data_IF_195174106037
#
_entry.id   IF_195174106037
#
_cell.length_a   1.000
_cell.length_b   1.000
_cell.length_c   1.000
_cell.angle_alpha   90.00
_cell.angle_beta   90.00
_cell.angle_gamma   90.00
#
_symmetry.space_group_name_H-M   'P 1'
#
loop_
_entity.id
_entity.type
_entity.pdbx_description
1 polymer ?
#
# COMPACT_ATOMS: atom_id res chain seq x y z
N UNK A 1 -28.31 -11.43 13.63
CA UNK A 1 -27.92 -10.45 12.34
C UNK A 1 -27.03 -9.24 12.56
N UNK A 2 -25.85 -9.07 13.07
CA UNK A 2 -24.77 -10.08 12.70
C UNK A 2 -24.16 -10.30 13.72
N UNK A 3 -23.92 -11.72 14.46
CA UNK A 3 -22.75 -12.21 14.92
C UNK A 3 -21.80 -11.90 14.11
N UNK A 4 -20.73 -10.99 13.57
CA UNK A 4 -19.83 -11.42 13.11
C UNK A 4 -18.67 -10.28 13.11
N UNK A 5 -18.80 -9.82 14.40
CA UNK A 5 -18.21 -8.63 14.87
C UNK A 5 -17.01 -9.86 15.87
N UNK A 6 -16.97 -10.70 15.85
CA UNK A 6 -15.68 -11.82 16.26
C UNK A 6 -14.95 -12.37 15.72
N UNK A 7 -13.98 -11.63 14.73
CA UNK A 7 -12.81 -12.04 14.18
C UNK A 7 -11.52 -11.46 14.19
N UNK A 8 -11.15 -11.12 15.46
CA UNK A 8 -9.46 -10.54 15.75
C UNK A 8 -8.96 -11.73 15.34
N UNK A 9 -8.96 -11.96 13.69
CA UNK A 9 -8.01 -12.82 13.11
C UNK A 9 -6.48 -11.95 13.40
N UNK A 10 -5.66 -12.21 14.11
CA UNK A 10 -4.45 -11.45 14.10
C UNK A 10 -3.58 -11.47 12.52
N UNK A 11 -4.10 -10.55 11.84
CA UNK A 11 -3.59 -10.81 10.90
C UNK A 11 -2.64 -10.31 10.40
N UNK A 12 -1.51 -10.92 10.00
CA UNK A 12 -0.24 -10.64 9.87
C UNK A 12 0.31 -9.92 8.56
N UNK A 13 0.52 -8.82 8.60
CA UNK A 13 0.67 -8.59 7.00
C UNK A 13 2.19 -8.33 6.69
N UNK A 14 2.64 -8.83 5.74
CA UNK A 14 3.99 -8.85 5.60
C UNK A 14 4.60 -7.76 5.24
N UNK A 15 5.75 -6.78 5.37
CA UNK A 15 6.47 -6.03 5.05
C UNK A 15 7.48 -5.96 3.61
N UNK A 16 7.59 -5.63 2.71
CA UNK A 16 8.57 -6.14 1.75
C UNK A 16 10.08 -6.06 2.06
N UNK A 17 10.48 -5.20 3.22
CA UNK A 17 11.49 -5.22 3.81
C UNK A 17 11.76 -6.35 4.35
N UNK A 18 11.17 -7.23 5.37
CA UNK A 18 11.60 -8.23 5.90
C UNK A 18 11.24 -9.42 4.67
N UNK A 19 10.28 -9.73 3.69
CA UNK A 19 9.94 -10.28 2.28
C UNK A 19 11.85 -10.36 1.51
N UNK A 20 12.23 -9.54 1.14
CA UNK A 20 13.69 -9.16 0.27
C UNK A 20 14.80 -9.50 1.04
N UNK A 21 14.78 -9.13 2.83
CA UNK A 21 15.24 -9.68 3.73
C UNK A 21 16.38 -11.26 3.72
N UNK A 22 14.72 -11.92 3.30
CA UNK A 22 14.96 -13.47 3.46
C UNK A 22 15.18 -14.28 1.62
N UNK A 23 15.38 -13.16 1.05
CA UNK A 23 15.25 -13.11 -0.46
C UNK A 23 14.31 -13.81 -0.95
N UNK A 24 13.01 -13.64 -0.68
CA UNK A 24 11.49 -13.95 -1.26
C UNK A 24 11.17 -13.10 -1.94
N UNK A 25 9.69 -13.45 -2.94
CA UNK A 25 9.07 -12.07 -3.69
C UNK A 25 7.73 -12.50 -3.69
N UNK A 26 7.01 -11.27 -3.69
CA UNK A 26 5.51 -11.50 -3.35
C UNK A 26 5.01 -11.06 -5.07
N UNK A 27 3.91 -11.56 -5.09
CA UNK A 27 3.32 -11.42 -6.59
C UNK A 27 2.67 -9.84 -6.88
N UNK A 28 2.03 -9.61 -5.37
CA UNK A 28 1.57 -8.14 -5.64
C UNK A 28 2.42 -7.22 -4.36
N UNK A 29 2.61 -5.44 -4.64
CA UNK A 29 2.39 -4.85 -3.94
C UNK A 29 1.67 -4.21 -3.48
N UNK A 30 0.57 -4.28 -2.11
CA UNK A 30 -0.71 -3.74 -1.70
C UNK A 30 0.47 -2.05 -1.24
N UNK A 31 -0.26 -0.93 -2.31
CA UNK A 31 -0.01 0.53 -1.87
C UNK A 31 -0.90 1.09 -1.33
N UNK A 32 -0.61 1.25 0.41
CA UNK A 32 -2.15 1.52 1.27
C UNK A 32 -2.44 2.83 1.26
N UNK A 33 -1.25 3.95 0.99
CA UNK A 33 -2.05 5.77 0.73
C UNK A 33 -2.04 6.08 1.80
N UNK A 34 -2.14 7.34 1.80
CA UNK A 34 -1.61 8.80 3.28
C UNK A 34 -3.08 7.94 3.79
N UNK A 35 -4.27 8.41 2.55
CA UNK A 35 -5.60 7.93 3.90
C UNK A 35 -5.74 6.66 4.15
N UNK A 36 -5.29 5.49 3.83
CA UNK A 36 -5.58 4.28 4.17
C UNK A 36 -4.40 4.25 5.43
N UNK A 37 -3.53 5.41 5.72
CA UNK A 37 -2.47 4.53 6.58
C UNK A 37 -3.52 6.07 7.88
N UNK A 38 -3.57 7.14 7.22
CA UNK A 38 -3.95 8.44 8.08
C UNK A 38 -5.18 8.45 9.03
N UNK A 39 -6.35 8.14 8.18
CA UNK A 39 -7.67 8.77 8.25
C UNK A 39 -8.12 7.45 8.91
N UNK A 40 -9.11 7.45 10.14
CA UNK A 40 -9.64 6.18 10.74
C UNK A 40 -10.45 5.62 10.09
N UNK A 41 -11.70 6.34 8.85
CA UNK A 41 -12.22 5.20 8.31
C UNK A 41 -11.89 4.70 6.76
N UNK A 42 -10.57 5.52 6.52
CA UNK A 42 -10.02 4.59 5.34
C UNK A 42 -9.40 3.06 5.83
N UNK A 43 -8.81 4.11 7.48
CA UNK A 43 -7.45 2.43 7.83
C UNK A 43 -8.74 1.34 8.04
N UNK A 44 -10.04 1.67 7.76
CA UNK A 44 -11.15 -0.02 8.45
C UNK A 44 -11.07 -0.48 6.88
N UNK A 45 -11.28 0.42 5.91
CA UNK A 45 -11.16 -0.15 4.08
C UNK A 45 -9.52 -1.00 4.05
N UNK A 46 -8.51 -0.47 4.68
CA UNK A 46 -7.38 -0.34 4.17
C UNK A 46 -7.44 -2.12 5.30
N UNK A 47 -8.19 -2.47 6.67
CA UNK A 47 -8.02 -3.50 7.53
C UNK A 47 -8.62 -4.82 6.21
N UNK A 48 -9.97 -3.97 5.81
CA UNK A 48 -10.75 -5.04 5.57
C UNK A 48 -10.41 -5.56 3.58
N UNK A 49 -9.49 -4.58 3.32
CA UNK A 49 -9.01 -5.12 1.60
C UNK A 49 -7.32 -6.15 2.28
N UNK A 50 -6.96 -6.12 3.06
CA UNK A 50 -6.12 -6.80 3.80
C UNK A 50 -6.48 -8.35 3.97
N UNK A 51 -7.87 -8.38 4.26
CA UNK A 51 -8.58 -9.71 4.95
C UNK A 51 -9.27 -10.13 3.60
N UNK A 52 -9.56 -9.47 2.62
CA UNK A 52 -9.91 -10.34 1.40
C UNK A 52 -8.90 -10.68 0.62
N UNK A 53 -6.95 -9.78 0.69
CA UNK A 53 -6.21 -10.75 0.12
C UNK A 53 -5.85 -11.80 0.65
N UNK A 54 -5.56 -12.12 2.32
CA UNK A 54 -5.42 -12.91 3.24
C UNK A 54 -6.20 -14.17 2.56
N UNK A 55 -7.91 -13.96 2.66
CA UNK A 55 -8.60 -14.89 2.37
C UNK A 55 -8.34 -15.65 0.77
N UNK A 56 -8.24 -14.57 -0.13
CA UNK A 56 -7.88 -15.07 -1.52
C UNK A 56 -6.34 -15.76 -1.32
N UNK A 57 -5.66 -15.76 -0.52
CA UNK A 57 -4.21 -16.32 -0.49
C UNK A 57 -3.37 -15.88 -1.56
N UNK A 58 -3.84 -14.53 -2.08
CA UNK A 58 -2.76 -13.88 -2.74
C UNK A 58 -1.18 -13.52 -1.82
N UNK A 59 -0.60 -13.79 -2.87
CA UNK A 59 0.96 -13.61 -2.19
C UNK A 59 1.19 -11.74 -2.59
N UNK A 60 1.22 -11.48 -0.96
CA UNK A 60 1.26 -9.65 -1.12
C UNK A 60 2.26 -9.09 -0.24
N UNK A 61 2.74 -7.92 -0.01
CA UNK A 61 2.95 -7.30 0.90
C UNK A 61 3.23 -5.24 0.91
N UNK A 62 3.17 -5.10 2.28
CA UNK A 62 3.20 -3.85 2.20
C UNK A 62 4.93 -2.95 2.18
N UNK A 63 4.71 -1.60 1.60
CA UNK A 63 6.18 -1.00 1.82
C UNK A 63 6.06 -0.53 3.45
N UNK A 64 4.80 -0.86 4.52
CA UNK A 64 5.73 -0.17 6.17
C UNK A 64 5.78 1.15 6.02
N UNK A 65 6.92 1.03 6.48
CA UNK A 65 7.38 3.10 7.13
C UNK A 65 8.05 3.33 5.51
N UNK A 66 8.36 2.57 4.62
CA UNK A 66 8.79 3.39 3.05
C UNK A 66 8.22 3.49 2.60
N UNK A 67 6.31 3.38 2.31
CA UNK A 67 5.48 3.95 1.32
C UNK A 67 5.93 5.34 2.21
N UNK A 68 5.76 6.12 0.78
CA UNK A 68 5.48 7.56 0.58
C UNK A 68 4.38 8.18 -0.02
N UNK A 69 4.02 9.29 0.18
CA UNK A 69 2.56 9.72 -0.84
C UNK A 69 3.38 9.68 -1.61
N UNK A 70 2.11 9.35 -3.30
CA UNK A 70 2.14 10.07 -4.80
C UNK A 70 2.66 11.10 -5.05
N UNK A 71 2.22 11.87 -4.32
CA UNK A 71 2.54 13.25 -4.67
C UNK A 71 0.94 13.88 -5.44
N UNK A 72 0.49 13.31 -5.54
CA UNK A 72 -1.30 13.62 -5.91
C UNK A 72 -1.63 14.86 -5.27
N UNK A 73 -1.79 15.42 -4.40
CA UNK A 73 -2.24 16.66 -3.53
C UNK A 73 -1.09 17.82 -3.74
N UNK A 74 0.49 17.73 -3.85
CA UNK A 74 1.31 17.99 -4.84
C UNK A 74 1.06 18.51 -6.04
N UNK A 75 0.35 18.00 -7.00
CA UNK A 75 -0.06 18.10 -8.28
C UNK A 75 -0.95 18.74 -8.38
N UNK A 76 -2.19 18.51 -8.01
CA UNK A 76 -3.13 19.14 -7.90
C UNK A 76 -3.31 20.51 -7.49
N UNK A 77 -2.20 20.51 -6.09
CA UNK A 77 -1.87 22.11 -5.94
C UNK A 77 -1.24 22.79 -7.13
N UNK A 78 -0.48 22.19 -8.35
CA UNK A 78 0.25 23.20 -9.03
C UNK A 78 1.99 22.99 -8.65
N UNK A 79 2.26 22.27 -7.60
CA UNK A 79 3.31 21.94 -7.04
C UNK A 79 4.09 20.90 -7.62
N UNK A 80 4.41 21.49 -8.81
CA UNK A 80 4.92 20.38 -9.85
C UNK A 80 6.64 19.54 -9.34
N UNK A 81 7.19 20.84 -9.14
CA UNK A 81 8.99 20.26 -8.61
C UNK A 81 8.35 19.30 -7.21
N UNK A 82 7.19 19.31 -6.44
CA UNK A 82 7.44 18.81 -5.09
C UNK A 82 6.88 17.48 -5.95
N UNK A 83 6.05 17.07 -6.78
CA UNK A 83 5.71 16.27 -7.48
C UNK A 83 6.77 15.11 -7.95
N UNK A 84 7.32 15.62 -8.79
CA UNK A 84 8.38 14.95 -9.62
C UNK A 84 9.08 14.46 -8.58
N UNK A 85 9.57 15.30 -7.32
CA UNK A 85 10.69 14.50 -6.64
C UNK A 85 10.01 13.44 -5.62
N UNK A 86 8.69 13.47 -5.65
CA UNK A 86 8.00 12.33 -4.79
C UNK A 86 8.09 10.87 -5.97
N UNK A 87 7.64 11.31 -6.93
CA UNK A 87 7.60 10.09 -8.23
C UNK A 87 8.71 9.60 -8.39
N UNK A 88 9.77 10.59 -8.75
CA UNK A 88 11.34 9.76 -8.30
C UNK A 88 11.42 8.73 -7.14
N UNK A 89 11.57 9.09 -6.33
CA UNK A 89 11.44 8.55 -4.68
C UNK A 89 10.70 7.17 -4.84
N UNK A 90 9.47 6.94 -4.93
CA UNK A 90 8.73 6.13 -5.46
C UNK A 90 8.90 5.26 -6.23
N UNK A 91 9.49 5.59 -7.55
CA UNK A 91 10.03 5.21 -8.74
C UNK A 91 11.68 4.19 -8.46
N UNK A 92 12.36 4.75 -7.52
CA UNK A 92 13.52 4.68 -6.64
C UNK A 92 13.02 3.44 -5.79
N UNK A 93 12.34 3.35 -5.08
CA UNK A 93 11.61 2.42 -4.06
C UNK A 93 11.19 0.93 -4.63
N UNK A 94 10.24 1.09 -5.64
CA UNK A 94 9.43 0.01 -6.56
C UNK A 94 10.96 -0.31 -7.43
N UNK A 95 11.93 -0.15 -7.89
CA UNK A 95 13.01 -0.48 -8.69
C UNK A 95 14.16 -1.37 -7.65
N UNK A 96 14.05 -1.21 -5.96
CA UNK A 96 14.51 -1.54 -5.15
C UNK A 96 14.28 -2.87 -5.11
N UNK A 97 12.82 -3.02 -4.64
CA UNK A 97 11.85 -3.94 -4.72
C UNK A 97 11.66 -4.82 -5.64
N UNK A 98 12.21 -4.47 -7.33
CA UNK A 98 11.72 -4.89 -8.13
C UNK A 98 9.98 -5.16 -8.69
N UNK A 99 9.13 -4.15 -7.99
CA UNK A 99 7.80 -4.31 -8.02
C UNK A 99 7.29 -4.60 -9.21
N UNK A 100 6.43 -5.27 -9.32
CA UNK A 100 5.91 -5.95 -10.69
C UNK A 100 4.05 -5.77 -10.83
N UNK A 101 3.95 -5.79 -10.12
CA UNK A 101 2.06 -5.37 -9.68
C UNK A 101 1.85 -4.52 -8.92
N UNK A 102 1.16 -3.78 -8.93
CA UNK A 102 0.78 -2.45 -7.48
C UNK A 102 -0.69 -2.29 -7.57
N UNK A 103 -1.38 -2.88 -6.14
CA UNK A 103 -2.81 -3.04 -6.52
C UNK A 103 -2.89 -1.61 -4.99
N UNK A 104 -4.25 -1.27 -5.14
CA UNK A 104 -4.52 0.07 -4.52
C UNK A 104 -5.89 0.15 -4.10
N UNK A 105 -6.25 0.43 -2.45
CA UNK A 105 -7.66 1.16 -2.45
C UNK A 105 -8.14 2.42 -2.95
N UNK A 106 -7.09 3.63 -2.80
CA UNK A 106 -7.12 4.51 -3.11
C UNK A 106 -6.91 4.95 -4.75
N UNK A 107 -8.04 5.86 -5.49
CA UNK A 107 -8.22 6.02 -6.71
C UNK A 107 -7.13 6.76 -6.96
N UNK A 108 -7.06 7.43 -6.09
CA UNK A 108 -5.95 8.83 -5.98
C UNK A 108 -4.65 8.42 -6.30
N UNK A 109 -4.36 7.11 -5.55
CA UNK A 109 -3.01 6.59 -5.50
C UNK A 109 -2.78 5.69 -6.98
N UNK A 110 -3.65 5.58 -7.58
CA UNK A 110 -3.92 4.25 -8.81
C UNK A 110 -3.75 5.23 -10.02
N UNK A 111 -4.68 6.49 -9.86
CA UNK A 111 -4.47 7.39 -11.42
C UNK A 111 -3.20 8.40 -11.16
N UNK A 112 -2.17 8.04 -10.02
CA UNK A 112 -0.74 8.70 -10.04
C UNK A 112 0.38 7.96 -10.38
N UNK A 113 0.57 6.18 -9.56
CA UNK A 113 0.96 5.42 -10.14
C UNK A 113 1.06 4.49 -11.58
#
# INVERSE_FOLDING_TARGET
>A
MDELENQNNDISVPIMADISSKGETVDVLFWVGCAGAYDDRYQKVTRDFVKILHNLKISYAVLGIEESCTGDPAKRAGNEFLFQMQAVKNIETLNTYNVKKVVTACPHCFNVL
#
